data_IF_487068320675
#
_entry.id   IF_487068320675
#
_cell.length_a   1.000
_cell.length_b   1.000
_cell.length_c   1.000
_cell.angle_alpha   90.00
_cell.angle_beta   90.00
_cell.angle_gamma   90.00
#
_symmetry.space_group_name_H-M   'P 1'
#
loop_
_entity.id
_entity.type
_entity.pdbx_description
1 polymer ?
#
# COMPACT_ATOMS: atom_id res chain seq x y z
N UNK A 1 -18.78 54.19 -30.92
CA UNK A 1 -19.39 52.48 -30.19
C UNK A 1 -19.66 51.74 -31.06
N UNK A 2 -18.70 51.29 -31.20
CA UNK A 2 -18.40 49.57 -31.70
C UNK A 2 -18.96 49.13 -30.69
N UNK A 3 -20.17 48.03 -30.98
CA UNK A 3 -20.05 46.93 -30.09
C UNK A 3 -20.21 45.31 -30.79
N UNK A 4 -18.81 45.23 -30.15
CA UNK A 4 -18.14 43.71 -30.18
C UNK A 4 -19.50 42.84 -30.01
N UNK A 5 -19.69 42.36 -30.90
CA UNK A 5 -20.57 40.80 -30.75
C UNK A 5 -19.86 39.36 -30.97
N UNK A 6 -20.05 39.14 -29.93
CA UNK A 6 -19.00 37.45 -29.34
C UNK A 6 -19.84 36.59 -30.19
N UNK A 7 -19.68 36.37 -31.43
CA UNK A 7 -20.27 35.10 -31.89
C UNK A 7 -19.58 33.95 -32.04
N UNK A 8 -20.27 32.82 -31.15
CA UNK A 8 -19.70 31.77 -31.31
C UNK A 8 -18.94 30.83 -29.83
N UNK A 9 -19.64 31.11 -28.85
CA UNK A 9 -19.10 30.64 -27.63
C UNK A 9 -19.38 28.78 -27.37
N UNK A 10 -18.50 28.42 -27.59
CA UNK A 10 -18.80 26.76 -27.67
C UNK A 10 -18.23 26.16 -26.19
N UNK A 11 -19.10 25.70 -25.67
CA UNK A 11 -18.91 24.42 -24.16
C UNK A 11 -19.11 23.26 -24.44
N UNK A 12 -17.91 22.43 -24.10
CA UNK A 12 -17.35 21.15 -24.10
C UNK A 12 -17.76 20.73 -22.68
N UNK A 13 -18.44 19.87 -22.49
CA UNK A 13 -18.56 19.07 -20.94
C UNK A 13 -18.04 17.16 -21.77
N UNK A 14 -17.74 17.12 -19.88
CA UNK A 14 -17.27 15.97 -20.04
C UNK A 14 -17.54 14.98 -19.13
N UNK A 15 -17.97 13.57 -18.89
CA UNK A 15 -18.56 12.91 -18.13
C UNK A 15 -17.27 12.71 -17.35
N UNK A 16 -17.44 12.71 -16.16
CA UNK A 16 -16.80 12.16 -14.91
C UNK A 16 -16.91 10.07 -15.02
N UNK A 17 -15.77 9.82 -14.72
CA UNK A 17 -15.68 8.33 -14.30
C UNK A 17 -15.38 7.57 -12.57
N UNK A 18 -15.80 6.47 -12.53
CA UNK A 18 -15.55 6.14 -11.24
C UNK A 18 -14.21 5.00 -11.10
N UNK A 19 -14.06 4.93 -9.90
CA UNK A 19 -13.15 4.05 -9.63
C UNK A 19 -12.98 3.07 -8.42
N UNK A 20 -13.49 2.32 -8.52
CA UNK A 20 -13.42 1.22 -6.62
C UNK A 20 -12.37 0.44 -6.68
N UNK A 21 -11.82 0.01 -5.55
CA UNK A 21 -11.49 -1.45 -5.03
C UNK A 21 -11.20 -1.76 -3.53
N UNK A 22 -10.67 -2.41 -3.38
CA UNK A 22 -10.37 -2.49 -1.26
C UNK A 22 -9.25 -2.89 -1.73
N UNK A 23 -8.78 -3.07 -0.24
CA UNK A 23 -7.26 -3.28 0.74
C UNK A 23 -7.73 -4.32 1.20
N UNK A 24 -6.92 -5.50 1.63
CA UNK A 24 -7.01 -6.35 2.19
C UNK A 24 -5.31 -7.29 2.77
N UNK A 25 -5.70 -7.79 3.71
CA UNK A 25 -4.97 -8.50 4.23
C UNK A 25 -4.44 -9.78 4.14
N UNK A 26 -3.48 -10.03 2.99
CA UNK A 26 -3.21 -11.06 2.37
C UNK A 26 -2.19 -11.64 3.92
N UNK A 27 -2.80 -13.07 3.93
CA UNK A 27 -2.41 -13.66 5.29
C UNK A 27 -1.31 -15.03 4.60
N UNK A 28 -1.47 -15.01 3.88
CA UNK A 28 -0.64 -16.48 3.55
C UNK A 28 0.62 -15.49 2.19
N UNK A 29 0.43 -14.42 1.96
CA UNK A 29 1.52 -13.83 1.13
C UNK A 29 1.43 -14.17 -0.24
N UNK A 30 0.40 -14.92 -0.59
CA UNK A 30 0.54 -15.45 -2.23
C UNK A 30 -0.20 -14.23 -3.45
N UNK A 31 -0.35 -12.95 -2.93
CA UNK A 31 -0.83 -12.05 -3.79
C UNK A 31 -2.14 -12.28 -4.28
N UNK A 32 -2.72 -13.12 -3.77
CA UNK A 32 -4.36 -13.53 -4.09
C UNK A 32 -5.20 -14.05 -2.96
N UNK A 33 -6.20 -13.03 -3.01
CA UNK A 33 -7.29 -12.89 -2.14
C UNK A 33 -7.75 -13.96 -2.31
N UNK A 34 -8.00 -14.33 -0.68
CA UNK A 34 -9.10 -15.91 -0.65
C UNK A 34 -10.11 -15.29 0.13
N UNK A 35 -11.14 -15.85 0.10
CA UNK A 35 -12.73 -15.47 0.96
C UNK A 35 -12.56 -15.48 2.11
N UNK A 36 -11.40 -15.91 2.90
CA UNK A 36 -11.60 -16.14 4.26
C UNK A 36 -10.36 -14.67 4.54
N UNK A 37 -9.89 -14.56 3.78
CA UNK A 37 -8.97 -13.43 4.11
C UNK A 37 -9.86 -11.82 4.31
N UNK A 38 -9.28 -10.96 5.51
CA UNK A 38 -10.19 -9.71 5.88
C UNK A 38 -10.00 -8.54 4.93
N UNK A 39 -10.77 -7.98 4.85
CA UNK A 39 -10.48 -6.38 4.43
C UNK A 39 -10.18 -5.59 5.10
N UNK A 40 -9.09 -4.75 4.83
CA UNK A 40 -9.01 -3.78 5.70
C UNK A 40 -8.91 -2.46 5.80
N UNK A 41 -10.06 -1.61 6.66
CA UNK A 41 -10.89 -0.25 7.19
C UNK A 41 -9.20 0.79 7.35
N UNK A 42 -9.63 1.73 6.82
CA UNK A 42 -9.13 3.18 7.56
C UNK A 42 -7.48 3.12 7.00
N UNK A 43 -7.85 2.43 5.55
CA UNK A 43 -6.34 2.49 4.52
C UNK A 43 -6.37 3.64 3.70
N UNK A 44 -5.48 4.73 3.94
CA UNK A 44 -5.28 5.85 2.96
C UNK A 44 -4.89 5.91 1.73
N UNK A 45 -5.93 6.05 0.70
CA UNK A 45 -5.79 5.46 -1.06
C UNK A 45 -5.59 7.23 -1.39
N UNK A 46 -4.77 7.74 -2.34
CA UNK A 46 -4.91 8.89 -3.09
C UNK A 46 -4.57 8.72 -4.74
N UNK A 47 -5.90 9.25 -5.40
CA UNK A 47 -5.56 9.70 -6.15
C UNK A 47 -4.49 10.50 -7.13
N UNK A 48 -3.55 10.53 -7.94
CA UNK A 48 -2.19 11.27 -8.06
C UNK A 48 -2.37 11.75 -9.56
N UNK A 49 -1.70 12.03 -10.19
CA UNK A 49 -1.29 13.02 -11.12
C UNK A 49 0.05 11.18 -11.83
N UNK A 50 -0.58 11.72 -13.33
CA UNK A 50 0.12 10.17 -14.14
C UNK A 50 1.49 10.43 -14.05
N UNK A 51 2.03 11.24 -12.92
CA UNK A 51 3.34 10.73 -13.02
C UNK A 51 4.03 10.84 -11.49
N UNK A 52 2.54 10.62 -10.97
CA UNK A 52 2.81 10.54 -9.44
C UNK A 52 3.63 11.85 -8.54
N UNK A 53 3.59 12.82 -9.03
CA UNK A 53 3.88 13.94 -8.51
C UNK A 53 3.12 15.17 -7.09
N UNK A 54 1.49 14.61 -7.99
CA UNK A 54 1.06 15.42 -6.96
C UNK A 54 -0.31 14.62 -6.88
N UNK A 55 -1.07 14.68 -5.25
CA UNK A 55 -2.12 14.46 -5.20
C UNK A 55 -3.66 14.91 -5.63
N UNK A 56 -4.34 15.10 -6.15
CA UNK A 56 -5.86 15.02 -6.77
C UNK A 56 -6.47 15.19 -5.69
N UNK A 57 -6.94 13.53 -5.25
CA UNK A 57 -7.43 13.46 -4.49
C UNK A 57 -7.80 12.43 -3.59
N UNK A 58 -7.86 11.81 -2.51
CA UNK A 58 -7.72 11.18 -1.42
C UNK A 58 -8.87 10.56 -0.69
N UNK A 59 -8.93 9.39 -0.07
CA UNK A 59 -10.47 8.85 0.84
C UNK A 59 -9.48 7.36 1.52
N UNK A 60 -10.47 7.18 2.24
CA UNK A 60 -9.90 6.27 3.15
C UNK A 60 -10.93 5.23 2.99
N UNK A 61 -10.54 3.56 3.23
CA UNK A 61 -11.12 2.64 2.83
C UNK A 61 -12.17 2.43 4.59
N UNK A 62 -13.33 1.96 3.31
CA UNK A 62 -14.57 1.89 4.51
C UNK A 62 -14.64 0.67 5.39
N UNK A 63 -15.45 0.55 6.56
CA UNK A 63 -15.88 -0.30 7.80
C UNK A 63 -15.55 -1.95 6.10
N UNK A 64 -15.75 -1.90 4.88
CA UNK A 64 -15.73 -3.51 4.37
C UNK A 64 -14.66 -3.21 3.72
N UNK A 65 -13.24 -2.41 4.14
CA UNK A 65 -12.06 -2.28 3.36
C UNK A 65 -12.02 -1.98 2.08
N UNK A 66 -13.40 -1.37 1.74
CA UNK A 66 -13.54 -0.66 0.32
C UNK A 66 -13.22 0.97 0.17
N UNK A 67 -12.43 1.23 -0.79
CA UNK A 67 -12.51 2.88 -1.58
C UNK A 67 -12.79 2.89 -2.50
N UNK A 68 -13.28 3.93 -3.01
CA UNK A 68 -14.27 5.10 -4.04
C UNK A 68 -13.70 6.33 -4.49
N UNK A 69 -13.41 6.63 -5.46
CA UNK A 69 -13.45 7.95 -6.26
C UNK A 69 -14.49 8.13 -7.78
N UNK A 70 -15.37 8.90 -6.91
CA UNK A 70 -16.93 8.87 -7.27
C UNK A 70 -17.14 10.41 -8.67
N UNK A 71 -15.82 10.81 -8.79
CA UNK A 71 -16.09 11.96 -9.71
C UNK A 71 -14.65 12.04 -10.39
N UNK A 72 -13.96 11.10 -10.53
CA UNK A 72 -12.57 11.46 -11.27
C UNK A 72 -13.13 11.89 -12.73
N UNK A 73 -12.51 12.91 -13.27
CA UNK A 73 -12.42 13.55 -14.78
C UNK A 73 -11.63 12.87 -15.55
N UNK A 74 -11.69 12.94 -16.43
CA UNK A 74 -11.09 12.34 -18.11
C UNK A 74 -9.20 13.07 -17.73
N UNK A 75 -8.26 12.35 -17.73
CA UNK A 75 -6.80 12.43 -17.78
C UNK A 75 -6.08 10.83 -17.62
N UNK A 76 -4.79 11.24 -16.84
CA UNK A 76 -3.65 9.78 -16.44
C UNK A 76 -3.46 10.37 -14.87
N UNK A 77 -3.56 8.84 -14.26
CA UNK A 77 -3.67 8.88 -12.70
C UNK A 77 -2.58 7.80 -12.38
N UNK A 78 -2.10 7.77 -11.47
CA UNK A 78 -1.82 7.04 -10.40
C UNK A 78 -2.32 6.24 -9.32
N UNK A 79 -2.36 5.49 -8.47
CA UNK A 79 -2.76 4.89 -7.34
C UNK A 79 -1.86 5.27 -6.70
N UNK A 80 -2.10 5.85 -5.14
CA UNK A 80 -0.99 5.49 -4.16
C UNK A 80 -2.10 5.23 -3.01
N UNK A 81 -1.14 4.21 -2.08
CA UNK A 81 -1.58 3.11 -0.60
C UNK A 81 -0.58 3.57 -0.08
N UNK A 82 -0.87 4.24 1.16
CA UNK A 82 -0.06 4.24 2.37
C UNK A 82 -0.43 3.18 3.59
N UNK A 83 0.42 1.92 3.66
CA UNK A 83 0.40 1.07 4.48
C UNK A 83 0.03 1.50 6.42
N UNK A 84 -0.92 1.23 6.81
CA UNK A 84 -1.13 1.56 8.14
C UNK A 84 0.36 1.00 9.21
N UNK A 85 0.70 1.66 10.25
CA UNK A 85 1.92 0.61 11.19
C UNK A 85 1.46 -0.53 11.02
N UNK A 86 2.94 -0.79 11.46
CA UNK A 86 2.83 -2.98 11.31
C UNK A 86 1.88 -4.07 10.17
N UNK A 87 1.86 -2.81 9.19
CA UNK A 87 1.17 -3.64 7.76
C UNK A 87 2.86 -3.12 6.40
N UNK A 88 2.67 -4.51 5.81
CA UNK A 88 3.76 -3.97 4.69
C UNK A 88 2.88 -4.66 3.37
N UNK A 89 3.18 -4.07 1.95
CA UNK A 89 2.50 -4.76 0.88
C UNK A 89 3.02 -5.98 0.59
N UNK A 90 2.28 -6.93 0.55
CA UNK A 90 2.56 -8.59 0.29
C UNK A 90 3.28 -8.41 -1.34
N UNK A 91 3.17 -7.86 -2.06
CA UNK A 91 3.18 -7.53 -3.53
C UNK A 91 2.20 -7.14 -4.60
N UNK A 92 2.61 -7.35 -5.87
CA UNK A 92 1.24 -6.89 -6.92
C UNK A 92 0.35 -8.39 -6.50
N UNK A 93 -0.81 -7.26 -6.49
CA UNK A 93 -2.16 -8.52 -6.28
C UNK A 93 -2.01 -8.70 -7.67
N UNK A 94 -2.67 -10.22 -7.68
CA UNK A 94 -2.27 -10.81 -9.30
C UNK A 94 -3.67 -10.80 -10.36
N UNK A 95 -4.89 -10.46 -9.14
CA UNK A 95 -6.43 -10.91 -9.70
C UNK A 95 -6.15 -8.85 -9.73
N UNK A 96 -5.87 -7.86 -9.41
CA UNK A 96 -5.76 -6.02 -9.40
C UNK A 96 -6.05 -5.99 -10.90
N UNK A 97 -7.04 -5.09 -10.83
CA UNK A 97 -7.09 -4.87 -12.64
C UNK A 97 -5.93 -3.26 -12.73
N UNK A 98 -5.43 -2.63 -11.28
CA UNK A 98 -4.07 -1.67 -11.57
C UNK A 98 -3.09 -2.47 -10.96
N UNK A 99 -2.08 -3.14 -11.34
CA UNK A 99 -0.86 -3.80 -10.87
C UNK A 99 -0.06 -2.68 -9.68
N UNK A 100 0.02 -3.51 -8.79
CA UNK A 100 1.34 -2.43 -7.91
C UNK A 100 2.33 -2.60 -8.61
N UNK A 101 3.11 -1.37 -8.81
CA UNK A 101 3.97 -1.15 -10.27
C UNK A 101 5.37 -0.95 -8.61
N UNK A 102 5.32 -0.11 -7.42
CA UNK A 102 6.61 0.03 -6.33
C UNK A 102 6.00 -0.13 -5.22
N UNK A 103 6.77 -0.31 -4.15
CA UNK A 103 6.40 0.01 -2.81
C UNK A 103 7.58 0.63 -2.74
N UNK A 104 7.91 2.05 -1.56
CA UNK A 104 9.20 2.38 -0.89
C UNK A 104 8.17 3.36 -0.04
N UNK A 105 8.81 3.59 1.72
CA UNK A 105 8.50 3.88 2.92
C UNK A 105 7.26 3.93 3.34
N UNK A 106 6.83 2.69 3.71
CA UNK A 106 5.60 2.31 3.63
C UNK A 106 4.47 2.43 2.24
N UNK A 107 4.77 2.55 1.01
CA UNK A 107 4.09 3.32 0.35
C UNK A 107 3.66 2.57 -0.61
N UNK A 108 2.56 2.23 -1.61
CA UNK A 108 2.37 1.25 -2.56
C UNK A 108 2.19 2.38 -3.61
N UNK A 109 2.78 2.21 -4.93
CA UNK A 109 2.26 2.81 -6.25
C UNK A 109 1.19 2.03 -7.22
N UNK A 110 0.33 1.95 -7.77
CA UNK A 110 -0.03 1.39 -8.92
C UNK A 110 0.86 1.94 -10.23
N UNK A 111 0.49 1.15 -11.09
CA UNK A 111 0.74 1.52 -12.53
C UNK A 111 0.23 2.78 -12.87
N UNK A 112 0.67 3.75 -13.72
CA UNK A 112 -0.24 4.68 -14.34
C UNK A 112 -1.07 3.86 -15.26
N UNK A 113 -2.71 4.52 -14.96
CA UNK A 113 -3.92 4.69 -16.12
C UNK A 113 -4.64 5.48 -17.05
N UNK A 114 -5.20 5.66 -17.42
CA UNK A 114 -6.02 6.82 -18.32
C UNK A 114 -7.20 6.43 -17.60
N UNK A 115 -7.86 7.13 -17.00
CA UNK A 115 -9.10 7.42 -16.75
C UNK A 115 -9.98 8.21 -18.34
N UNK A 116 -11.14 7.68 -18.92
CA UNK A 116 -12.06 7.62 -20.16
C UNK A 116 -12.98 8.31 -19.26
N UNK A 117 -13.81 9.40 -19.90
CA UNK A 117 -15.05 9.87 -20.04
C UNK A 117 -16.07 9.17 -19.86
N UNK A 118 -16.51 9.38 -18.31
CA UNK A 118 -17.57 8.32 -17.85
C UNK A 118 -17.20 6.59 -17.52
N UNK A 119 -15.91 6.79 -17.51
CA UNK A 119 -15.05 5.08 -17.57
C UNK A 119 -15.41 4.74 -15.72
N UNK A 120 -15.85 3.24 -15.59
CA UNK A 120 -15.69 2.59 -14.49
C UNK A 120 -14.81 1.96 -14.51
N UNK A 121 -13.68 2.42 -13.60
CA UNK A 121 -12.54 0.99 -13.01
C UNK A 121 -12.78 0.82 -11.40
N UNK A 122 -13.39 -0.81 -11.91
CA UNK A 122 -13.22 -1.72 -10.78
C UNK A 122 -12.52 -2.66 -10.70
N UNK A 123 -12.05 -3.15 -9.59
CA UNK A 123 -11.73 -4.76 -8.80
C UNK A 123 -10.18 -3.87 -8.97
N UNK A 124 -9.89 -2.57 -8.66
CA UNK A 124 -8.45 -2.19 -7.90
C UNK A 124 -7.84 -3.08 -6.59
N UNK A 125 -6.63 -3.75 -6.45
CA UNK A 125 -7.18 -4.66 -5.23
C UNK A 125 -5.50 -4.22 -4.74
N UNK A 126 -5.44 -4.46 -3.50
CA UNK A 126 -4.37 -4.17 -2.71
C UNK A 126 -4.07 -4.83 -1.12
N UNK A 127 -3.25 -6.01 -1.47
CA UNK A 127 -2.97 -6.72 -0.31
C UNK A 127 -1.54 -6.05 0.84
N UNK A 128 -2.05 -6.37 1.73
CA UNK A 128 -1.14 -5.94 2.81
C UNK A 128 -0.65 -7.10 3.78
N UNK A 129 0.37 -7.49 3.76
CA UNK A 129 1.01 -8.43 5.54
C UNK A 129 1.14 -7.62 6.55
N UNK A 130 0.88 -8.52 7.94
CA UNK A 130 0.88 -8.06 8.99
C UNK A 130 2.60 -8.03 9.30
N UNK A 131 3.40 -7.20 9.82
CA UNK A 131 4.77 -7.52 10.41
C UNK A 131 4.89 -7.69 11.34
N UNK A 132 5.89 -8.92 11.42
CA UNK A 132 6.16 -9.94 12.63
C UNK A 132 7.20 -9.13 13.62
N UNK A 133 7.54 -8.64 14.51
CA UNK A 133 8.37 -8.72 15.35
C UNK A 133 8.87 -9.89 15.95
N UNK A 134 10.20 -9.87 16.12
CA UNK A 134 11.33 -11.07 16.80
C UNK A 134 12.25 -10.17 18.02
N UNK A 135 11.88 -10.33 18.90
CA UNK A 135 12.47 -10.23 20.11
C UNK A 135 13.04 -11.23 20.47
N UNK A 136 14.21 -10.75 21.21
CA UNK A 136 15.24 -12.08 22.01
C UNK A 136 15.92 -11.05 22.82
N UNK A 137 16.81 -11.71 23.77
CA UNK A 137 17.91 -11.62 24.54
C UNK A 137 19.17 -12.19 24.11
N UNK A 138 20.64 -11.12 24.37
CA UNK A 138 21.47 -12.54 24.92
C UNK A 138 22.35 -11.85 25.92
N UNK A 139 23.07 -13.06 26.39
CA UNK A 139 23.25 -13.07 27.89
C UNK A 139 24.61 -13.80 27.80
N UNK A 140 25.13 -13.26 29.29
CA UNK A 140 26.52 -14.08 29.47
C UNK A 140 26.39 -15.38 30.17
N UNK A 141 26.27 -16.90 29.76
CA UNK A 141 26.21 -17.74 29.94
C UNK A 141 27.13 -18.51 31.14
N UNK A 142 27.58 -17.99 32.72
CA UNK A 142 28.07 -18.17 33.06
C UNK A 142 29.02 -19.70 33.91
N UNK A 143 27.91 -20.55 33.43
CA UNK A 143 27.62 -22.11 34.10
C UNK A 143 27.89 -22.86 33.08
N UNK A 144 27.47 -22.59 31.71
CA UNK A 144 27.41 -23.50 30.74
C UNK A 144 26.30 -24.18 30.67
N UNK A 145 24.90 -23.69 31.07
CA UNK A 145 24.26 -24.90 31.05
C UNK A 145 22.77 -24.68 30.27
N UNK A 146 23.32 -23.56 29.28
CA UNK A 146 22.22 -23.04 28.08
C UNK A 146 21.25 -22.50 28.37
N UNK A 147 20.83 -21.92 29.72
CA UNK A 147 19.49 -21.34 30.62
C UNK A 147 19.89 -20.28 31.08
N UNK A 148 18.71 -19.37 30.24
CA UNK A 148 19.10 -18.07 31.13
C UNK A 148 18.45 -17.48 32.59
N UNK A 149 19.68 -17.61 33.64
CA UNK A 149 19.54 -17.63 35.06
C UNK A 149 18.82 -16.20 34.91
N UNK A 150 17.80 -16.28 36.38
CA UNK A 150 17.70 -15.11 37.13
C UNK A 150 18.50 -13.94 37.08
N UNK A 151 19.63 -14.21 37.21
CA UNK A 151 21.05 -13.19 37.41
C UNK A 151 21.74 -13.05 36.88
N UNK A 152 21.57 -13.45 35.06
CA UNK A 152 21.81 -13.40 34.01
C UNK A 152 22.31 -12.11 33.17
N UNK A 153 23.76 -11.25 33.17
CA UNK A 153 23.75 -10.18 32.83
C UNK A 153 23.56 -10.17 31.33
N UNK A 154 22.56 -9.24 30.50
CA UNK A 154 22.46 -9.16 29.26
C UNK A 154 23.68 -8.40 28.54
N UNK A 155 24.36 -9.17 27.48
CA UNK A 155 25.40 -8.65 26.39
C UNK A 155 25.37 -7.69 26.08
N UNK A 156 25.78 -6.38 26.46
CA UNK A 156 25.42 -5.41 25.12
C UNK A 156 26.99 -5.38 24.38
N UNK A 157 26.56 -5.05 23.02
CA UNK A 157 27.16 -4.73 21.83
C UNK A 157 27.58 -6.49 21.04
N UNK A 158 26.54 -7.26 21.41
CA UNK A 158 26.40 -8.37 20.48
C UNK A 158 25.46 -8.31 19.64
N UNK A 159 25.85 -8.27 17.73
CA UNK A 159 25.55 -8.09 17.14
C UNK A 159 24.79 -9.75 16.57
N UNK A 160 23.23 -9.05 16.47
CA UNK A 160 22.10 -10.51 16.07
C UNK A 160 21.74 -10.17 14.49
N UNK A 161 21.90 -11.13 14.09
CA UNK A 161 21.53 -11.17 12.15
C UNK A 161 19.96 -11.79 12.25
N UNK A 162 19.43 -11.30 11.59
CA UNK A 162 18.66 -12.12 11.25
C UNK A 162 18.38 -12.52 9.77
N UNK A 163 18.81 -14.10 9.25
CA UNK A 163 18.64 -14.61 8.23
C UNK A 163 17.86 -15.41 7.63
N UNK A 164 17.63 -15.28 5.80
CA UNK A 164 16.64 -15.89 5.81
C UNK A 164 16.72 -17.57 5.36
N UNK A 165 15.96 -18.13 5.07
CA UNK A 165 16.39 -19.90 4.68
C UNK A 165 17.53 -20.17 3.89
N UNK A 166 17.95 -18.84 2.79
CA UNK A 166 18.50 -19.31 1.67
C UNK A 166 19.92 -18.94 2.34
N UNK A 167 20.11 -18.95 4.05
CA UNK A 167 21.37 -17.96 4.69
C UNK A 167 21.60 -16.88 4.46
N UNK A 168 20.98 -15.72 3.68
CA UNK A 168 21.02 -14.40 3.05
C UNK A 168 20.82 -13.63 4.82
N UNK A 169 21.62 -12.35 4.69
CA UNK A 169 21.38 -11.68 6.14
C UNK A 169 20.54 -10.70 5.74
N UNK A 170 19.03 -10.52 6.13
CA UNK A 170 17.65 -9.93 6.08
C UNK A 170 17.66 -8.61 6.89
N UNK A 171 18.14 -8.85 7.73
CA UNK A 171 18.22 -7.27 8.64
C UNK A 171 19.48 -7.65 10.09
N UNK A 172 19.83 -6.90 10.74
CA UNK A 172 20.50 -7.02 12.12
C UNK A 172 20.90 -6.01 12.84
N UNK A 173 20.47 -6.38 14.61
CA UNK A 173 20.42 -5.26 15.40
C UNK A 173 21.38 -5.23 16.58
N UNK A 174 21.67 -4.52 17.02
CA UNK A 174 22.66 -4.63 18.32
C UNK A 174 22.11 -3.93 20.03
#
# INVERSE_FOLDING_TARGET
SGGDTLSEVNAGVVRRGTLTGFVWIDRNGDCVRQAEEELLSGVEVHLMDGAGRFITESTTTDENGRFAFARVAPGSYKLRVDAPEGYVFSGAAQDSVLPLESTRDGRGYSASFTMLGGAKVEGVSFGLLTQGKITGRVWLDGDYDGLMGETAEGLRGATVALLGGDGEEMAQTQ
#
